data_IF_171148129334
#
_entry.id   IF_171148129334
#
_cell.length_a   1.000
_cell.length_b   1.000
_cell.length_c   1.000
_cell.angle_alpha   90.00
_cell.angle_beta   90.00
_cell.angle_gamma   90.00
#
_symmetry.space_group_name_H-M   'P 1'
#
loop_
_entity.id
_entity.type
_entity.pdbx_description
1 polymer ?
#
# COMPACT_ATOMS: atom_id res chain seq x y z
N UNK A 1 -5.80 16.99 6.65
CA UNK A 1 -4.54 16.23 6.03
C UNK A 1 -3.62 17.32 5.32
N UNK A 2 -2.05 16.93 6.07
CA UNK A 2 -1.15 18.05 5.90
C UNK A 2 -0.05 17.70 4.68
N UNK A 3 0.09 18.55 4.02
CA UNK A 3 1.02 18.65 2.57
C UNK A 3 1.98 18.07 2.95
N UNK A 4 2.97 17.34 3.70
CA UNK A 4 4.16 16.84 4.40
C UNK A 4 4.62 15.97 3.38
N UNK A 5 5.82 16.19 2.72
CA UNK A 5 6.61 15.76 2.06
C UNK A 5 7.23 14.39 2.77
N UNK A 6 8.08 13.23 2.19
CA UNK A 6 8.52 12.44 1.96
C UNK A 6 9.96 12.43 2.89
N UNK A 7 10.48 11.80 4.25
CA UNK A 7 11.28 11.55 4.73
C UNK A 7 13.10 11.56 3.99
N UNK A 8 12.79 10.74 3.05
CA UNK A 8 13.75 10.33 2.35
C UNK A 8 14.27 9.47 2.93
N UNK A 9 14.13 8.07 3.36
CA UNK A 9 15.18 7.29 4.24
C UNK A 9 16.23 7.43 3.13
N UNK A 10 17.24 6.91 3.91
CA UNK A 10 18.96 6.67 2.95
C UNK A 10 18.64 5.55 2.52
N UNK A 11 18.97 5.72 0.54
CA UNK A 11 19.21 4.21 -0.06
C UNK A 11 20.62 3.09 0.71
N UNK A 12 20.08 1.80 0.25
CA UNK A 12 20.77 0.66 1.08
C UNK A 12 20.07 0.59 2.47
N UNK A 13 19.07 1.26 3.20
CA UNK A 13 18.86 1.00 4.30
C UNK A 13 17.59 -0.58 3.92
N UNK A 14 17.98 -1.46 4.83
CA UNK A 14 17.12 -2.91 4.85
C UNK A 14 15.57 -2.37 5.11
N UNK A 15 14.95 -2.75 4.46
CA UNK A 15 13.24 -2.83 4.41
C UNK A 15 12.90 -3.30 5.82
N UNK A 16 12.38 -2.34 7.09
CA UNK A 16 11.55 -2.89 8.32
C UNK A 16 10.63 -4.33 8.16
N UNK A 17 10.75 -5.15 8.97
CA UNK A 17 10.06 -5.73 9.62
C UNK A 17 8.54 -5.89 9.40
N UNK A 18 7.89 -6.55 9.10
CA UNK A 18 6.25 -5.81 8.98
C UNK A 18 5.35 -7.62 9.45
N UNK A 19 4.54 -7.77 10.05
CA UNK A 19 3.35 -8.84 10.26
C UNK A 19 2.21 -8.11 10.43
N UNK A 20 1.46 -7.80 9.10
CA UNK A 20 0.22 -6.90 9.34
C UNK A 20 -1.03 -7.62 8.81
N UNK A 21 -2.33 -7.52 9.07
CA UNK A 21 -3.47 -7.96 8.46
C UNK A 21 -3.51 -6.83 7.33
N UNK A 22 -4.00 -7.52 6.21
CA UNK A 22 -5.10 -7.15 5.18
C UNK A 22 -6.47 -6.05 5.23
N UNK A 23 -6.91 -5.79 4.19
CA UNK A 23 -8.20 -5.02 4.81
C UNK A 23 -9.20 -6.72 4.93
N UNK A 24 -9.24 -7.88 4.51
CA UNK A 24 -9.86 -8.84 4.90
C UNK A 24 -9.56 -10.04 5.85
N UNK A 25 -8.47 -10.01 6.74
CA UNK A 25 -8.06 -9.76 7.88
C UNK A 25 -6.98 -10.86 7.51
N UNK A 26 -6.38 -11.37 6.94
CA UNK A 26 -5.03 -11.87 5.87
C UNK A 26 -3.77 -11.31 6.62
N UNK A 27 -3.33 -12.24 6.84
CA UNK A 27 -2.09 -11.91 7.67
C UNK A 27 -0.69 -11.60 6.53
N UNK A 28 0.03 -10.57 6.41
CA UNK A 28 0.90 -10.40 5.14
C UNK A 28 1.99 -9.93 5.74
N UNK A 29 3.51 -10.42 5.99
CA UNK A 29 4.67 -10.32 6.61
C UNK A 29 6.03 -10.28 5.25
N UNK A 30 6.57 -9.54 5.65
CA UNK A 30 7.80 -8.98 4.85
C UNK A 30 8.49 -10.17 3.82
N UNK A 31 9.00 -11.45 4.82
CA UNK A 31 9.06 -12.20 4.30
C UNK A 31 8.15 -13.27 2.81
N UNK A 32 7.04 -12.69 2.95
CA UNK A 32 6.31 -13.46 1.67
C UNK A 32 6.97 -12.77 0.48
N UNK A 33 7.30 -11.89 0.58
CA UNK A 33 8.00 -11.30 -0.81
C UNK A 33 9.23 -11.83 -0.98
N UNK A 34 10.23 -12.75 -0.80
CA UNK A 34 11.61 -12.98 -0.58
C UNK A 34 12.04 -13.49 -2.09
N UNK A 35 10.76 -13.65 -2.30
CA UNK A 35 10.97 -14.25 -3.93
C UNK A 35 10.84 -13.94 -4.89
N UNK A 36 10.31 -12.74 -4.87
CA UNK A 36 10.79 -11.07 -5.70
C UNK A 36 11.61 -10.55 -5.89
N UNK A 37 12.36 -10.48 -7.32
CA UNK A 37 13.53 -9.22 -7.69
C UNK A 37 13.21 -8.34 -7.12
N UNK A 38 12.17 -7.43 -6.78
CA UNK A 38 11.97 -6.49 -5.65
C UNK A 38 10.66 -6.79 -5.26
N UNK A 39 10.54 -5.06 -4.28
CA UNK A 39 9.63 -4.75 -3.44
C UNK A 39 8.73 -3.40 -3.34
N UNK A 40 7.87 -3.25 -3.96
CA UNK A 40 7.16 -2.29 -3.29
C UNK A 40 6.60 -1.93 -2.07
N UNK A 41 6.73 -0.98 -1.13
CA UNK A 41 6.09 -0.75 0.17
C UNK A 41 5.40 0.42 0.06
N UNK A 42 4.37 1.33 -0.36
CA UNK A 42 3.64 1.95 -0.46
C UNK A 42 2.72 2.30 0.40
N UNK A 43 2.86 3.70 1.69
CA UNK A 43 1.98 3.77 2.03
C UNK A 43 1.08 4.76 1.44
N UNK A 44 -0.48 4.19 2.54
CA UNK A 44 -1.60 5.04 1.16
C UNK A 44 -2.61 5.22 2.14
N UNK A 45 -3.64 5.82 2.08
CA UNK A 45 -5.08 5.54 2.65
C UNK A 45 -6.33 6.34 1.87
N UNK A 46 -7.38 5.81 1.79
CA UNK A 46 -8.48 5.84 1.15
C UNK A 46 -8.75 7.19 0.78
N UNK A 47 -9.01 8.16 1.58
CA UNK A 47 -9.52 9.57 1.84
C UNK A 47 -8.74 10.65 1.45
N UNK A 48 -6.87 10.53 1.28
CA UNK A 48 -6.39 10.93 0.59
C UNK A 48 -6.32 11.96 -0.49
N UNK A 49 -6.50 13.07 -0.96
CA UNK A 49 -6.80 13.88 -2.72
C UNK A 49 -5.56 12.95 -3.12
N UNK A 50 -4.26 13.21 -2.36
CA UNK A 50 -2.99 12.83 -3.29
C UNK A 50 -2.54 11.38 -3.78
N UNK A 51 -3.39 10.21 -2.89
CA UNK A 51 -3.79 9.29 -3.17
C UNK A 51 -4.92 8.65 -4.31
N UNK A 52 -6.06 10.06 -4.11
CA UNK A 52 -7.49 9.57 -4.97
C UNK A 52 -6.38 9.86 -6.14
N UNK A 53 -5.51 11.23 -6.42
CA UNK A 53 -5.48 11.58 -7.68
C UNK A 53 -4.56 10.49 -8.20
N UNK A 54 -3.90 9.85 -7.87
CA UNK A 54 -3.03 8.33 -8.44
C UNK A 54 -3.41 7.18 -8.56
N UNK A 55 -4.47 7.15 -7.60
CA UNK A 55 -5.33 5.56 -7.63
C UNK A 55 -5.36 4.58 -8.76
N UNK A 56 -5.56 5.14 -9.97
CA UNK A 56 -6.22 4.46 -11.52
C UNK A 56 -4.99 4.07 -11.74
N UNK A 57 -3.71 5.12 -11.58
CA UNK A 57 -2.42 4.73 -12.50
C UNK A 57 -1.45 4.10 -11.56
N UNK A 58 -1.89 3.81 -10.46
CA UNK A 58 -1.13 3.12 -8.98
C UNK A 58 -1.49 1.43 -9.50
N UNK A 59 -2.62 1.62 -9.36
CA UNK A 59 -3.20 -0.11 -9.98
C UNK A 59 -3.03 -0.30 -11.76
N UNK A 60 -3.06 0.50 -12.41
CA UNK A 60 -2.21 0.25 -13.67
C UNK A 60 -1.07 -0.49 -13.59
N UNK A 61 0.06 0.62 -13.09
CA UNK A 61 1.23 0.41 -12.61
C UNK A 61 1.88 -1.15 -11.79
N UNK A 62 0.76 -0.86 -10.98
CA UNK A 62 0.91 -1.79 -10.08
C UNK A 62 0.60 -4.00 -10.73
N UNK A 63 -0.49 -3.90 -11.55
CA UNK A 63 -0.59 -4.72 -12.95
C UNK A 63 0.34 -5.13 -13.81
N UNK A 64 1.17 -4.31 -14.02
CA UNK A 64 1.79 -4.76 -15.51
C UNK A 64 3.30 -5.30 -14.70
N UNK A 65 3.72 -4.74 -13.75
CA UNK A 65 5.10 -4.86 -13.29
C UNK A 65 4.73 -6.21 -12.50
N UNK A 66 3.37 -6.49 -11.20
CA UNK A 66 3.37 -7.64 -10.94
C UNK A 66 3.63 -8.84 -11.98
N UNK A 67 2.97 -8.69 -12.88
CA UNK A 67 3.38 -9.70 -14.33
C UNK A 67 5.45 -9.80 -14.98
N UNK A 68 5.92 -8.80 -14.29
CA UNK A 68 7.30 -8.66 -14.32
C UNK A 68 8.32 -9.26 -13.50
N UNK A 69 7.49 -9.34 -11.89
CA UNK A 69 7.97 -9.93 -10.64
C UNK A 69 8.60 -9.22 -9.49
N UNK A 70 7.87 -7.90 -9.92
CA UNK A 70 7.55 -6.81 -8.88
C UNK A 70 6.48 -7.51 -7.73
N UNK A 71 6.81 -7.53 -6.84
CA UNK A 71 6.10 -7.87 -5.33
C UNK A 71 5.54 -6.28 -5.18
N UNK A 72 3.86 -6.10 -4.72
CA UNK A 72 3.97 -4.56 -4.87
C UNK A 72 3.02 -4.99 -2.84
N UNK A 73 3.12 -4.17 -1.78
CA UNK A 73 2.14 -4.23 -0.76
C UNK A 73 1.89 -2.63 -0.65
N UNK A 74 0.58 -2.90 -0.44
CA UNK A 74 -0.22 -1.51 0.33
C UNK A 74 -0.26 -1.54 1.74
N UNK A 75 0.28 -0.18 2.56
CA UNK A 75 -0.19 -0.32 4.30
C UNK A 75 -1.24 0.95 4.18
N UNK A 76 -2.02 1.05 5.07
CA UNK A 76 -2.54 2.04 5.45
C UNK A 76 -2.50 2.14 7.10
N UNK A 77 -1.79 3.16 7.34
CA UNK A 77 -1.21 3.59 8.95
C UNK A 77 -2.35 4.86 9.41
N UNK A 78 -3.14 5.20 8.94
CA UNK A 78 -3.80 6.63 9.52
C UNK A 78 -4.82 5.79 10.57
N UNK A 79 -4.37 7.12 11.76
CA UNK A 79 -5.92 6.94 12.98
C UNK A 79 -6.80 6.54 12.78
N UNK A 80 -7.49 5.34 12.74
CA UNK A 80 -9.15 4.74 12.62
C UNK A 80 -9.59 5.84 13.34
N UNK A 81 -9.50 5.81 15.03
CA UNK A 81 -10.34 6.71 15.62
C UNK A 81 -10.09 8.54 15.02
N UNK A 82 -9.56 9.04 14.54
CA UNK A 82 -9.54 10.04 13.85
C UNK A 82 -10.12 10.07 12.23
N UNK A 83 -10.00 9.03 11.39
CA UNK A 83 -10.18 8.50 10.01
C UNK A 83 -10.64 7.42 9.91
N UNK A 84 -12.00 7.18 10.21
CA UNK A 84 -12.74 5.86 10.23
C UNK A 84 -12.75 5.13 9.09
N UNK A 85 -12.84 6.66 7.93
CA UNK A 85 -12.84 5.67 6.63
C UNK A 85 -11.65 5.43 6.07
N UNK A 86 -10.48 5.25 6.44
CA UNK A 86 -9.14 4.55 6.20
C UNK A 86 -9.37 2.77 6.87
N UNK A 87 -10.17 2.72 7.58
CA UNK A 87 -10.52 1.42 7.89
C UNK A 87 -10.32 0.19 6.62
N UNK A 88 -10.96 -1.11 7.00
CA UNK A 88 -10.93 -2.19 6.67
C UNK A 88 -12.18 -2.09 4.86
N UNK A 89 -13.19 -1.30 5.45
CA UNK A 89 -14.25 -1.16 4.70
C UNK A 89 -13.97 -0.04 3.52
N UNK A 90 -13.20 1.24 4.04
CA UNK A 90 -12.43 2.07 3.06
C UNK A 90 -11.22 1.59 2.43
N UNK A 91 -10.48 0.83 2.67
CA UNK A 91 -9.30 0.13 2.07
C UNK A 91 -9.52 -0.70 0.93
N UNK A 92 -11.07 -2.19 1.24
CA UNK A 92 -11.75 -2.45 0.24
C UNK A 92 -12.53 -1.54 -0.54
N UNK A 93 -12.59 -0.69 -0.69
CA UNK A 93 -13.80 0.56 -1.66
C UNK A 93 -12.29 1.04 -2.18
N UNK A 94 -11.41 1.53 -1.81
CA UNK A 94 -10.37 2.21 -2.39
C UNK A 94 -9.33 0.96 -3.32
N UNK A 95 -8.85 -0.30 -2.69
CA UNK A 95 -8.72 -0.96 -3.96
C UNK A 95 -9.86 -1.44 -5.18
N UNK A 96 -10.88 -1.26 -4.96
CA UNK A 96 -11.97 -1.49 -5.88
C UNK A 96 -12.17 -0.46 -6.88
N UNK A 97 -11.88 0.76 -6.30
CA UNK A 97 -11.68 1.81 -6.91
C UNK A 97 -10.60 2.18 -7.96
N UNK A 98 -9.48 1.68 -7.51
CA UNK A 98 -8.15 1.90 -8.17
C UNK A 98 -7.81 0.35 -8.74
N UNK A 99 -8.35 -0.44 -9.02
CA UNK A 99 -8.63 -2.29 -9.54
C UNK A 99 -6.74 -2.33 -9.21
N UNK A 100 -6.51 -2.37 -8.09
CA UNK A 100 -5.51 -2.70 -6.75
C UNK A 100 -5.86 -4.59 -6.85
N UNK A 101 -4.69 -5.06 -7.32
CA UNK A 101 -4.41 -6.96 -7.40
C UNK A 101 -3.30 -7.12 -6.61
N UNK A 102 -2.88 -5.98 -5.43
CA UNK A 102 -1.77 -6.75 -4.55
C UNK A 102 -2.66 -6.58 -3.04
N UNK A 103 -1.76 -6.85 -2.20
CA UNK A 103 -2.54 -7.02 -0.14
C UNK A 103 -2.61 -5.66 -0.26
N UNK A 104 -3.46 -5.07 0.53
CA UNK A 104 -3.82 -3.82 1.14
C UNK A 104 -4.86 -3.67 2.64
#
# INVERSE_FOLDING_TARGET
>A
MAATPSTMPPLGMDAPHFSIPDAHGNEHSLGEFDGSPGLLVAFICAHCPFVIHIRKAFGAFAREYLEKGLAVVAIASNDLAQYPQDGPEGMVKESEEGGYTFPY
#
